data_IF_723926885000
#
_entry.id   IF_723926885000
#
_cell.length_a   1.000
_cell.length_b   1.000
_cell.length_c   1.000
_cell.angle_alpha   90.00
_cell.angle_beta   90.00
_cell.angle_gamma   90.00
#
_symmetry.space_group_name_H-M   'P 1'
#
loop_
_entity.id
_entity.type
_entity.pdbx_description
1 polymer ?
#
# COMPACT_ATOMS: atom_id res chain seq x y z
N UNK A 1 11.92 -4.66 10.12
CA UNK A 1 13.17 -4.92 9.27
C UNK A 1 12.98 -6.41 8.70
N UNK A 2 12.93 -7.66 9.74
CA UNK A 2 13.40 -8.54 9.78
C UNK A 2 13.00 -9.27 8.06
N UNK A 3 12.04 -8.90 7.60
CA UNK A 3 10.74 -9.37 6.32
C UNK A 3 11.88 -8.69 5.11
N UNK A 4 12.03 -7.46 4.97
CA UNK A 4 12.40 -6.72 4.04
C UNK A 4 14.10 -7.40 3.73
N UNK A 5 15.14 -8.04 4.86
CA UNK A 5 16.07 -8.33 4.63
C UNK A 5 15.64 -9.92 4.31
N UNK A 6 15.18 -10.52 4.58
CA UNK A 6 14.70 -11.79 4.08
C UNK A 6 14.39 -12.07 2.30
N UNK A 7 13.29 -11.00 1.86
CA UNK A 7 13.18 -10.73 0.53
C UNK A 7 14.15 -10.19 0.14
N UNK A 8 15.04 -9.23 0.43
CA UNK A 8 16.46 -9.03 -0.43
C UNK A 8 17.63 -9.87 -0.60
N UNK A 9 17.78 -11.02 0.29
CA UNK A 9 18.51 -12.29 0.38
C UNK A 9 18.00 -13.42 -0.59
N UNK A 10 16.19 -13.63 -0.53
CA UNK A 10 15.23 -14.39 -1.63
C UNK A 10 15.15 -14.34 -2.67
N UNK A 11 15.14 -12.38 -3.44
CA UNK A 11 15.38 -11.99 -4.41
C UNK A 11 16.89 -11.40 -4.84
N UNK A 12 17.71 -11.79 -4.15
CA UNK A 12 19.28 -11.82 -4.91
C UNK A 12 19.18 -10.07 -5.02
N UNK A 13 18.80 -9.00 -4.63
CA UNK A 13 18.90 -7.42 -4.53
C UNK A 13 20.51 -7.38 -3.83
N UNK A 14 21.13 -6.32 -4.78
CA UNK A 14 22.28 -6.01 -4.45
C UNK A 14 21.55 -4.54 -3.75
N UNK A 15 21.16 -4.77 -2.33
CA UNK A 15 21.42 -3.20 -1.78
C UNK A 15 21.77 -3.33 -0.48
N UNK A 16 22.70 -2.07 -0.40
CA UNK A 16 23.40 -1.97 0.75
C UNK A 16 22.70 -1.83 2.13
N UNK A 17 22.06 -0.81 2.28
CA UNK A 17 21.22 -0.94 3.53
C UNK A 17 19.65 -0.55 3.60
N UNK A 18 18.63 -0.42 4.61
CA UNK A 18 17.29 -0.77 4.87
C UNK A 18 17.41 0.19 5.83
N UNK A 19 16.53 1.35 5.52
CA UNK A 19 15.90 2.63 7.01
C UNK A 19 14.61 2.20 7.23
N UNK A 20 13.83 2.69 8.26
CA UNK A 20 12.56 2.53 8.41
C UNK A 20 12.31 3.81 8.89
N UNK A 21 11.85 4.27 8.21
CA UNK A 21 11.36 5.89 7.95
C UNK A 21 10.23 6.47 9.73
N UNK A 22 10.71 6.11 10.60
CA UNK A 22 9.66 6.57 11.81
C UNK A 22 10.82 8.05 12.86
N UNK A 23 11.68 7.59 12.92
CA UNK A 23 12.34 8.83 14.28
C UNK A 23 13.53 8.77 13.60
N UNK A 24 14.27 8.21 12.82
CA UNK A 24 15.80 8.57 12.01
C UNK A 24 16.21 9.20 11.06
N UNK A 25 15.53 10.32 10.38
CA UNK A 25 15.66 11.19 9.36
C UNK A 25 17.50 11.53 9.18
N UNK A 26 17.82 11.92 10.58
CA UNK A 26 19.47 12.17 10.64
C UNK A 26 20.54 11.06 10.31
N UNK A 27 19.92 10.23 10.69
CA UNK A 27 20.56 8.37 10.13
C UNK A 27 20.63 8.25 8.28
N UNK A 28 20.05 8.55 7.89
CA UNK A 28 19.17 8.01 6.03
C UNK A 28 20.00 9.73 5.55
N UNK A 29 19.96 10.44 6.26
CA UNK A 29 20.57 12.20 5.70
C UNK A 29 21.80 11.86 5.93
N UNK A 30 22.69 11.81 6.69
CA UNK A 30 23.81 11.13 6.88
C UNK A 30 24.50 10.09 6.17
N UNK A 31 23.91 8.86 6.30
CA UNK A 31 23.97 7.95 4.92
C UNK A 31 24.24 8.53 3.67
N UNK A 32 23.21 9.09 2.80
CA UNK A 32 22.71 9.99 1.78
C UNK A 32 23.88 10.57 1.42
N UNK A 33 24.26 11.52 2.37
CA UNK A 33 25.50 12.45 2.29
C UNK A 33 26.95 11.89 1.95
N UNK A 34 27.16 10.73 3.46
CA UNK A 34 28.32 9.96 2.97
C UNK A 34 28.84 9.25 2.23
N UNK A 35 27.38 8.65 1.42
CA UNK A 35 27.32 7.98 0.43
C UNK A 35 27.63 8.77 -1.38
N UNK A 36 26.97 10.24 -1.13
CA UNK A 36 26.86 10.32 -2.46
C UNK A 36 27.48 11.77 -2.89
N UNK A 37 29.11 11.65 -1.86
CA UNK A 37 29.93 13.04 -2.38
C UNK A 37 30.53 12.43 -3.79
N UNK A 38 30.32 13.91 -4.26
CA UNK A 38 30.41 14.19 -5.72
C UNK A 38 29.57 13.29 -6.99
N UNK A 39 28.27 12.97 -6.47
CA UNK A 39 27.58 11.90 -7.01
C UNK A 39 26.09 12.68 -6.62
N UNK A 40 25.06 12.52 -7.34
CA UNK A 40 23.66 12.75 -7.16
C UNK A 40 23.32 11.84 -6.69
N UNK A 41 22.17 11.67 -5.48
CA UNK A 41 21.38 10.97 -4.91
C UNK A 41 20.02 10.88 -5.76
N UNK A 42 18.89 9.67 -6.09
CA UNK A 42 18.05 9.46 -6.98
C UNK A 42 17.17 8.95 -5.80
N UNK A 43 16.17 9.51 -5.51
CA UNK A 43 14.88 9.13 -4.75
C UNK A 43 13.71 8.52 -6.33
N UNK A 44 14.10 6.85 -5.86
CA UNK A 44 12.91 6.17 -6.48
C UNK A 44 11.62 5.53 -5.93
N UNK A 45 10.73 5.35 -6.42
CA UNK A 45 10.04 4.95 -6.22
C UNK A 45 8.31 4.71 -6.62
N UNK A 46 7.64 4.55 -6.41
CA UNK A 46 5.67 3.97 -6.75
C UNK A 46 5.34 5.19 -6.31
N UNK A 47 4.01 5.59 -7.19
CA UNK A 47 3.02 6.92 -6.86
C UNK A 47 3.09 6.81 -5.08
N UNK A 48 2.64 7.67 -4.86
CA UNK A 48 2.10 7.53 -3.29
C UNK A 48 3.23 6.72 -2.03
N UNK A 49 4.45 6.31 -2.65
CA UNK A 49 5.06 5.79 -1.54
C UNK A 49 6.06 6.44 -0.24
N UNK A 50 5.59 7.64 -0.51
CA UNK A 50 6.18 8.74 0.74
C UNK A 50 7.21 9.78 0.36
N UNK A 51 7.80 9.27 -0.58
CA UNK A 51 8.81 10.23 -1.51
C UNK A 51 8.79 11.42 -1.33
N UNK A 52 7.61 12.38 -0.92
CA UNK A 52 7.81 13.84 -0.82
C UNK A 52 7.79 14.07 0.32
N UNK A 53 7.42 13.04 0.79
CA UNK A 53 7.57 13.02 2.76
C UNK A 53 8.83 13.13 3.26
N UNK A 54 9.14 11.90 2.79
CA UNK A 54 10.38 11.77 3.12
C UNK A 54 11.44 13.06 2.60
N UNK A 55 11.46 13.71 1.50
CA UNK A 55 12.33 14.88 1.14
C UNK A 55 11.41 15.74 2.18
N UNK A 56 10.21 16.22 2.34
CA UNK A 56 10.55 17.33 3.55
C UNK A 56 10.74 17.34 4.64
N UNK A 57 10.90 16.03 5.21
CA UNK A 57 11.41 15.75 6.53
C UNK A 57 12.89 16.00 6.75
N UNK A 58 13.59 15.76 5.69
CA UNK A 58 15.00 15.53 5.31
C UNK A 58 15.25 17.57 5.21
N UNK A 59 14.66 17.87 4.32
CA UNK A 59 14.43 19.34 4.38
C UNK A 59 14.14 20.58 5.38
N UNK A 60 13.23 19.81 6.39
CA UNK A 60 13.55 20.42 7.73
C UNK A 60 14.35 20.09 8.57
N UNK A 61 14.91 18.82 8.35
CA UNK A 61 16.21 18.81 9.72
C UNK A 61 17.63 19.70 9.29
N UNK A 62 17.49 19.64 7.71
CA UNK A 62 18.36 20.39 6.97
C UNK A 62 18.43 22.08 7.53
N UNK A 63 16.67 22.78 7.28
CA UNK A 63 16.72 23.68 7.38
C UNK A 63 16.85 24.25 8.96
N UNK A 64 16.65 23.36 10.03
CA UNK A 64 17.48 23.79 11.34
C UNK A 64 18.36 24.27 11.52
N UNK A 65 19.50 23.83 10.60
CA UNK A 65 20.92 24.54 10.48
C UNK A 65 20.91 25.75 9.46
N UNK A 66 19.99 25.63 8.90
CA UNK A 66 20.55 27.31 7.74
C UNK A 66 18.79 27.24 7.17
N UNK A 67 18.89 28.84 7.34
CA UNK A 67 17.70 29.19 6.60
C UNK A 67 17.14 29.05 5.09
N UNK A 68 16.25 29.11 4.85
CA UNK A 68 15.58 29.60 3.66
C UNK A 68 15.80 28.79 2.54
N UNK A 69 16.23 27.09 2.35
CA UNK A 69 15.32 26.60 1.10
C UNK A 69 13.68 25.74 1.12
N UNK A 70 13.14 26.46 0.11
CA UNK A 70 12.04 26.16 -0.99
C UNK A 70 10.54 25.60 -0.16
N UNK A 71 9.67 26.58 0.20
CA UNK A 71 8.37 26.18 -0.67
C UNK A 71 8.19 26.31 -1.67
N UNK A 72 7.19 25.18 -1.98
CA UNK A 72 6.52 25.16 -3.45
C UNK A 72 6.18 23.56 -4.02
N UNK A 73 6.26 22.48 -3.36
CA UNK A 73 4.83 21.51 -3.88
C UNK A 73 3.84 21.12 -2.86
N UNK A 74 2.91 21.62 -2.76
CA UNK A 74 1.54 21.78 -2.05
C UNK A 74 1.36 20.48 -2.29
N UNK A 75 1.48 19.70 -3.17
CA UNK A 75 0.76 18.36 -3.31
C UNK A 75 1.09 17.19 -3.52
N UNK A 76 1.22 16.20 -2.92
CA UNK A 76 1.50 14.58 -3.08
C UNK A 76 0.93 14.19 -4.75
N UNK A 77 2.02 13.73 -5.21
CA UNK A 77 1.80 13.12 -6.41
C UNK A 77 1.53 14.02 -7.91
N UNK A 78 2.26 15.11 -8.16
CA UNK A 78 2.35 15.66 -8.99
C UNK A 78 3.94 15.96 -9.51
N UNK A 79 4.44 15.41 -8.87
CA UNK A 79 6.01 15.74 -9.43
C UNK A 79 5.78 15.27 -11.26
N UNK A 80 5.90 16.00 -11.68
CA UNK A 80 5.78 16.50 -13.52
C UNK A 80 7.44 15.68 -14.01
N UNK A 81 8.41 16.45 -13.37
CA UNK A 81 9.67 16.66 -13.75
C UNK A 81 10.49 16.12 -12.33
N UNK A 82 12.23 15.61 -12.68
CA UNK A 82 13.14 15.64 -11.77
C UNK A 82 13.36 16.89 -10.98
N UNK A 83 13.01 17.03 -9.70
CA UNK A 83 13.18 18.23 -8.84
C UNK A 83 14.75 17.86 -8.18
N UNK A 84 15.34 19.14 -8.45
CA UNK A 84 17.21 18.76 -7.59
C UNK A 84 16.82 19.75 -6.56
N UNK A 85 17.69 18.72 -5.28
CA UNK A 85 17.19 19.24 -4.36
C UNK A 85 18.73 19.21 -3.70
N UNK A 86 19.28 20.67 -3.26
CA UNK A 86 20.86 20.83 -2.57
C UNK A 86 20.94 20.07 -1.48
N UNK A 87 21.67 19.39 -1.38
CA UNK A 87 22.23 18.54 0.38
C UNK A 87 23.12 19.45 0.24
N UNK A 88 24.08 19.32 -0.52
CA UNK A 88 25.48 20.40 -0.08
C UNK A 88 26.24 20.93 -1.39
N UNK A 89 27.15 21.90 -1.59
CA UNK A 89 27.77 22.76 -2.80
C UNK A 89 27.88 21.54 -3.80
N UNK A 90 28.24 20.63 -3.53
CA UNK A 90 28.68 19.28 -4.44
C UNK A 90 27.53 17.81 -4.93
N UNK A 91 26.59 18.44 -4.31
CA UNK A 91 25.73 16.98 -5.11
C UNK A 91 24.17 17.43 -4.14
N UNK A 92 23.36 16.57 -4.88
CA UNK A 92 21.51 16.85 -5.02
C UNK A 92 20.98 15.34 -4.62
N UNK A 93 20.02 15.81 -4.27
CA UNK A 93 18.65 14.95 -3.87
C UNK A 93 17.95 15.12 -4.97
N UNK A 94 17.73 14.40 -5.65
CA UNK A 94 17.49 14.29 -7.00
C UNK A 94 15.69 13.45 -6.38
N UNK A 95 15.15 14.23 -6.72
CA UNK A 95 12.92 13.45 -6.87
C UNK A 95 12.76 13.55 -8.50
N UNK A 96 12.54 11.82 -8.24
CA UNK A 96 11.89 11.29 -9.81
C UNK A 96 10.31 11.80 -9.19
N UNK A 97 9.82 11.40 -10.57
CA UNK A 97 8.31 11.35 -10.86
C UNK A 97 8.09 9.65 -10.30
N UNK A 98 6.75 9.54 -9.76
CA UNK A 98 6.48 8.20 -9.11
C UNK A 98 5.91 7.14 -10.22
N UNK A 99 6.68 5.85 -10.18
CA UNK A 99 6.83 5.34 -11.03
C UNK A 99 5.27 4.57 -10.62
N UNK A 100 4.28 4.46 -11.69
CA UNK A 100 3.35 4.46 -12.08
C UNK A 100 3.14 2.41 -11.99
N UNK A 101 2.72 1.61 -11.02
CA UNK A 101 1.98 0.62 -11.42
C UNK A 101 0.95 0.36 -11.94
N UNK A 102 0.91 -0.23 -13.23
CA UNK A 102 -0.50 -0.72 -13.77
C UNK A 102 -1.61 -1.87 -12.45
N UNK A 103 -1.18 -2.29 -11.71
CA UNK A 103 -1.82 -2.97 -10.84
C UNK A 103 -2.42 -2.53 -9.86
N UNK A 104 -1.77 -1.63 -9.42
CA UNK A 104 -2.30 -0.89 -8.01
C UNK A 104 -4.10 -0.43 -8.36
N UNK A 105 -4.63 -0.95 -7.64
CA UNK A 105 -6.33 -0.27 -6.76
C UNK A 105 -6.69 1.06 -7.21
N UNK A 106 -5.56 1.71 -6.77
CA UNK A 106 -5.60 3.23 -6.65
C UNK A 106 -5.70 3.77 -7.85
N UNK A 107 -5.06 2.89 -8.87
CA UNK A 107 -5.37 3.92 -10.55
C UNK A 107 -6.00 3.58 -11.32
N UNK A 108 -7.68 2.79 -10.31
CA UNK A 108 -8.49 2.72 -10.82
C UNK A 108 -10.17 2.74 -10.18
N UNK A 109 -9.67 4.17 -9.11
CA UNK A 109 -10.47 4.90 -8.23
C UNK A 109 -10.34 5.92 -8.16
N UNK A 110 -11.13 7.01 -8.01
CA UNK A 110 -11.36 8.24 -8.09
C UNK A 110 -10.34 8.81 -6.92
N UNK A 111 -9.69 10.28 -7.36
CA UNK A 111 -9.04 10.83 -6.12
C UNK A 111 -9.56 11.29 -4.99
N UNK A 112 -10.88 11.41 -4.61
CA UNK A 112 -11.73 11.37 -3.90
C UNK A 112 -11.69 10.40 -2.89
N UNK A 113 -11.67 9.56 -3.37
CA UNK A 113 -11.47 8.30 -2.69
C UNK A 113 -10.25 7.75 -2.38
N UNK A 114 -9.41 7.95 -2.83
CA UNK A 114 -7.66 8.05 -2.92
C UNK A 114 -7.46 8.96 -1.30
N UNK A 115 -7.90 10.08 -1.59
CA UNK A 115 -8.07 10.68 -0.35
C UNK A 115 -8.72 10.26 1.17
N UNK A 116 -9.61 9.83 1.06
CA UNK A 116 -10.28 9.36 1.89
C UNK A 116 -9.27 8.28 2.74
N UNK A 117 -8.62 6.87 1.54
CA UNK A 117 -7.40 6.45 1.90
C UNK A 117 -6.15 6.48 2.39
N UNK A 118 -5.57 7.68 2.35
CA UNK A 118 -4.79 8.35 2.61
C UNK A 118 -4.37 9.29 3.71
N UNK A 119 -5.50 9.56 4.63
CA UNK A 119 -5.56 9.81 6.16
C UNK A 119 -4.48 9.58 7.33
N UNK A 120 -4.11 10.15 7.68
CA UNK A 120 -2.95 10.74 8.91
C UNK A 120 -2.68 9.42 9.54
N UNK A 121 -3.90 8.43 9.55
CA UNK A 121 -4.06 7.76 10.77
C UNK A 121 -2.99 6.17 10.69
N UNK A 122 -2.41 5.92 11.51
CA UNK A 122 -1.87 4.70 10.75
C UNK A 122 -2.60 3.64 11.14
N UNK A 123 -1.75 2.55 10.27
CA UNK A 123 -2.60 1.23 10.13
C UNK A 123 -2.82 0.60 11.10
N UNK A 124 -3.83 0.08 11.48
CA UNK A 124 -4.06 -0.83 12.55
C UNK A 124 -4.98 -2.08 11.99
N UNK A 125 -4.37 -2.84 12.53
CA UNK A 125 -4.94 -4.54 12.04
C UNK A 125 -6.23 -4.61 12.47
N UNK A 126 -7.23 -4.96 11.51
CA UNK A 126 -8.42 -5.51 11.68
C UNK A 126 -8.78 -6.88 11.97
N UNK A 127 -9.45 -7.28 13.18
CA UNK A 127 -9.46 -8.74 13.36
C UNK A 127 -10.63 -9.45 12.90
N UNK A 128 -10.61 -10.46 12.01
CA UNK A 128 -12.00 -10.75 11.87
C UNK A 128 -12.24 -12.07 12.19
N UNK A 129 -12.75 -12.43 13.15
CA UNK A 129 -13.00 -13.89 13.25
C UNK A 129 -13.80 -14.82 12.28
N UNK A 130 -13.82 -15.66 11.21
CA UNK A 130 -14.04 -16.45 10.14
C UNK A 130 -14.43 -17.48 9.66
N UNK A 131 -15.74 -18.30 9.95
CA UNK A 131 -15.53 -19.33 9.74
C UNK A 131 -15.72 -19.94 8.02
N UNK A 132 -15.44 -21.11 7.18
CA UNK A 132 -16.05 -21.12 6.02
C UNK A 132 -16.92 -20.70 5.56
N UNK A 133 -17.46 -20.28 4.25
CA UNK A 133 -18.36 -20.03 3.57
C UNK A 133 -18.96 -18.45 4.38
N UNK A 134 -17.96 -17.70 4.82
CA UNK A 134 -18.12 -16.33 5.11
C UNK A 134 -17.39 -15.32 4.40
N UNK A 135 -18.17 -14.18 4.15
CA UNK A 135 -17.64 -13.37 3.27
C UNK A 135 -17.13 -12.00 3.64
N UNK A 136 -16.12 -10.98 3.59
CA UNK A 136 -15.75 -9.56 4.09
C UNK A 136 -16.21 -8.87 2.79
N UNK A 137 -16.90 -7.81 3.01
CA UNK A 137 -16.77 -6.65 2.06
C UNK A 137 -16.50 -5.34 1.87
N UNK A 138 -15.75 -4.89 1.41
CA UNK A 138 -14.94 -3.63 1.13
C UNK A 138 -14.88 -2.57 0.61
N UNK A 139 -15.86 -1.24 1.10
CA UNK A 139 -16.09 0.00 0.63
C UNK A 139 -16.80 -0.25 -1.30
N UNK A 140 -16.93 -1.58 -1.81
CA UNK A 140 -17.53 -1.50 -2.90
C UNK A 140 -16.39 -1.72 -3.67
N UNK A 141 -15.37 -2.50 -3.29
CA UNK A 141 -14.48 -2.35 -4.18
C UNK A 141 -13.61 -3.55 -4.28
N UNK A 142 -14.04 -4.72 -3.09
CA UNK A 142 -13.16 -5.49 -2.99
C UNK A 142 -14.43 -6.46 -2.17
N UNK A 143 -14.32 -8.07 -2.26
CA UNK A 143 -15.16 -8.93 -1.61
C UNK A 143 -14.16 -9.92 -1.43
N UNK A 144 -14.10 -10.13 -0.52
CA UNK A 144 -12.78 -11.77 0.03
C UNK A 144 -13.68 -12.89 0.51
N UNK A 145 -13.85 -13.64 0.13
CA UNK A 145 -14.60 -14.98 0.27
C UNK A 145 -13.68 -15.86 1.46
N UNK A 146 -13.95 -16.00 2.45
CA UNK A 146 -13.32 -17.84 3.03
C UNK A 146 -13.99 -18.73 2.49
N UNK A 147 -13.30 -20.15 1.99
CA UNK A 147 -14.30 -20.84 1.11
C UNK A 147 -14.18 -22.33 2.16
N UNK A 148 -12.97 -22.40 2.28
CA UNK A 148 -12.40 -23.41 2.67
C UNK A 148 -11.38 -23.70 4.05
N UNK A 149 -11.02 -24.59 5.11
CA UNK A 149 -10.29 -24.34 6.12
C UNK A 149 -11.06 -24.45 7.32
N UNK A 150 -10.15 -24.30 8.68
CA UNK A 150 -10.32 -24.23 9.93
C UNK A 150 -11.24 -22.74 10.33
N UNK A 151 -11.78 -22.64 11.08
CA UNK A 151 -12.45 -20.97 12.35
C UNK A 151 -10.83 -20.67 12.22
N UNK A 152 -11.09 -19.50 11.80
CA UNK A 152 -9.55 -18.65 12.14
C UNK A 152 -9.76 -17.26 12.14
N UNK A 153 -8.78 -16.20 12.93
CA UNK A 153 -8.55 -14.97 12.37
C UNK A 153 -7.79 -14.83 11.74
N UNK A 154 -8.75 -13.97 11.03
CA UNK A 154 -8.13 -13.34 9.55
C UNK A 154 -7.88 -12.03 9.84
N UNK A 155 -6.89 -11.29 9.39
CA UNK A 155 -6.50 -9.81 9.89
C UNK A 155 -6.43 -8.98 8.52
N UNK A 156 -6.80 -8.25 8.25
CA UNK A 156 -7.04 -6.82 7.88
C UNK A 156 -5.92 -6.01 7.82
N UNK A 157 -4.65 -5.77 7.32
CA UNK A 157 -3.94 -4.41 7.23
C UNK A 157 -4.24 -3.65 5.96
N UNK A 158 -5.20 -2.57 6.26
CA UNK A 158 -5.35 -1.21 5.52
C UNK A 158 -6.03 0.13 6.26
N UNK A 159 -6.27 0.73 5.35
CA UNK A 159 -6.98 2.08 5.95
C UNK A 159 -7.88 1.96 6.63
N UNK A 160 -8.14 2.64 7.97
CA UNK A 160 -9.11 2.64 8.68
C UNK A 160 -10.44 3.32 8.24
N UNK A 161 -9.95 3.84 7.20
CA UNK A 161 -11.28 4.82 6.71
C UNK A 161 -12.04 3.97 5.58
N UNK A 162 -11.53 2.41 5.34
CA UNK A 162 -12.47 1.81 4.80
C UNK A 162 -13.31 1.07 5.27
N UNK A 163 -14.95 1.06 4.77
CA UNK A 163 -15.62 0.32 5.73
C UNK A 163 -15.77 -0.89 4.99
N UNK A 164 -15.93 -1.97 6.44
CA UNK A 164 -15.75 -3.47 6.23
C UNK A 164 -16.93 -4.04 6.99
N UNK A 165 -17.70 -4.20 6.18
CA UNK A 165 -18.58 -5.57 6.42
C UNK A 165 -18.95 -6.74 6.51
N UNK A 166 -19.25 -7.51 7.43
CA UNK A 166 -19.13 -9.40 7.40
C UNK A 166 -20.67 -10.15 6.54
N UNK A 167 -20.70 -10.83 5.90
CA UNK A 167 -21.50 -11.52 5.39
C UNK A 167 -21.48 -12.90 5.18
N UNK A 168 -22.60 -13.57 4.88
CA UNK A 168 -23.21 -15.19 4.72
C UNK A 168 -22.08 -15.26 3.25
N UNK A 169 -21.83 -16.11 2.92
CA UNK A 169 -21.12 -16.64 1.56
C UNK A 169 -22.20 -16.34 0.21
N UNK A 170 -23.06 -17.08 0.81
CA UNK A 170 -24.54 -16.80 -0.30
C UNK A 170 -25.44 -15.80 -0.28
N UNK A 171 -25.37 -14.56 0.81
CA UNK A 171 -25.72 -13.42 0.64
C UNK A 171 -25.15 -12.40 0.22
N UNK A 172 -23.39 -13.05 0.19
CA UNK A 172 -22.60 -11.84 -0.20
C UNK A 172 -22.62 -10.88 -1.10
N UNK A 173 -23.02 -11.57 -2.31
CA UNK A 173 -23.47 -10.73 -3.62
C UNK A 173 -24.84 -9.82 -3.59
N UNK A 174 -25.50 -10.24 -3.29
CA UNK A 174 -26.52 -9.23 -3.23
C UNK A 174 -26.23 -7.91 -1.69
N UNK A 175 -25.51 -8.44 -0.18
CA UNK A 175 -25.60 -7.11 0.22
C UNK A 175 -24.35 -6.44 -0.40
N UNK A 176 -23.14 -6.66 -1.69
CA UNK A 176 -22.09 -6.17 -2.19
C UNK A 176 -23.13 -5.48 -3.22
N UNK A 177 -23.90 -5.54 -3.68
CA UNK A 177 -25.05 -5.00 -4.67
C UNK A 177 -25.65 -3.82 -4.21
N UNK A 178 -26.50 -3.97 -2.50
CA UNK A 178 -27.00 -3.19 -2.11
C UNK A 178 -26.24 -1.98 -1.81
N UNK A 179 -25.21 -2.05 -1.29
CA UNK A 179 -24.29 -1.44 -0.75
C UNK A 179 -23.95 -0.40 -2.03
N UNK A 180 -23.89 -0.66 -3.19
CA UNK A 180 -23.36 0.23 -4.35
C UNK A 180 -24.22 1.20 -4.70
N UNK A 181 -25.73 0.91 -4.30
CA UNK A 181 -26.82 1.44 -4.79
C UNK A 181 -27.03 2.98 -3.31
N UNK A 182 -26.51 2.62 -2.12
CA UNK A 182 -26.67 3.58 -1.12
C UNK A 182 -25.43 3.94 -1.12
N UNK A 183 -23.81 4.16 -1.88
CA UNK A 183 -22.83 4.42 -1.22
C UNK A 183 -22.83 5.74 -2.63
N UNK A 184 -23.07 6.81 -3.26
CA UNK A 184 -22.40 7.98 -3.57
C UNK A 184 -20.92 7.59 -4.27
N UNK A 185 -20.18 6.41 -3.64
CA UNK A 185 -18.82 6.10 -4.43
C UNK A 185 -18.65 5.85 -5.80
N UNK A 186 -18.61 6.88 -6.81
CA UNK A 186 -17.99 6.24 -8.02
C UNK A 186 -16.63 5.69 -7.83
N UNK A 187 -16.24 4.49 -7.94
CA UNK A 187 -15.58 3.86 -7.48
C UNK A 187 -15.26 3.51 -9.24
N UNK A 188 -15.00 4.03 -10.10
CA UNK A 188 -14.46 3.90 -11.43
C UNK A 188 -15.54 3.22 -12.30
N UNK A 189 -15.28 2.06 -13.22
CA UNK A 189 -16.43 1.55 -14.21
C UNK A 189 -17.22 0.81 -13.64
N UNK A 190 -17.50 0.49 -11.72
CA UNK A 190 -17.76 -0.60 -11.37
C UNK A 190 -19.30 -0.11 -10.93
N UNK A 191 -20.42 -1.17 -11.90
CA UNK A 191 -21.74 -0.99 -11.68
C UNK A 191 -22.51 -2.12 -10.59
N UNK A 192 -21.63 -3.25 -10.77
CA UNK A 192 -22.27 -4.04 -10.09
C UNK A 192 -20.93 -4.68 -9.45
N UNK A 193 -21.34 -6.31 -9.06
CA UNK A 193 -20.24 -7.15 -8.74
C UNK A 193 -19.82 -7.80 -9.73
N UNK A 194 -20.35 -8.32 -11.10
CA UNK A 194 -20.05 -8.82 -12.49
C UNK A 194 -18.66 -8.04 -12.95
N UNK A 195 -18.86 -6.63 -12.15
CA UNK A 195 -17.39 -6.07 -12.98
C UNK A 195 -16.54 -6.36 -12.71
N UNK A 196 -16.87 -7.19 -11.07
CA UNK A 196 -15.47 -7.65 -10.31
C UNK A 196 -14.27 -8.57 -10.81
N UNK A 197 -13.38 -8.89 -11.07
CA UNK A 197 -12.21 -9.66 -11.58
C UNK A 197 -12.16 -10.83 -10.10
N UNK A 198 -12.34 -12.15 -10.42
CA UNK A 198 -12.12 -13.36 -9.60
C UNK A 198 -10.64 -13.45 -8.93
N UNK A 199 -10.17 -13.94 -8.05
CA UNK A 199 -8.90 -13.93 -7.76
C UNK A 199 -9.37 -15.35 -7.18
N UNK A 200 -8.87 -16.45 -7.64
CA UNK A 200 -9.04 -17.67 -6.66
C UNK A 200 -7.45 -18.14 -6.15
N UNK A 201 -7.62 -18.29 -4.60
CA UNK A 201 -6.21 -18.74 -4.07
C UNK A 201 -6.23 -19.78 -3.00
N UNK A 202 -5.43 -20.88 -3.36
CA UNK A 202 -5.28 -21.84 -2.44
C UNK A 202 -3.93 -22.05 -2.06
N UNK A 203 -4.03 -22.04 -0.24
CA UNK A 203 -2.93 -22.15 0.37
C UNK A 203 -3.05 -23.62 0.74
N UNK A 204 -1.97 -24.35 0.87
CA UNK A 204 -2.10 -25.99 1.16
C UNK A 204 -0.89 -25.72 2.08
N UNK A 205 0.19 -25.30 2.52
CA UNK A 205 1.19 -24.48 3.31
C UNK A 205 0.75 -24.55 4.70
N UNK A 206 1.42 -24.97 5.37
CA UNK A 206 1.17 -24.31 6.99
C UNK A 206 1.70 -23.03 7.28
N UNK A 207 1.51 -22.09 8.31
CA UNK A 207 2.01 -21.09 8.34
C UNK A 207 1.13 -19.93 8.03
N UNK A 208 2.05 -18.70 8.49
CA UNK A 208 0.90 -17.38 7.99
C UNK A 208 1.57 -16.96 6.44
N UNK A 209 0.50 -16.14 5.82
CA UNK A 209 0.68 -15.82 4.92
C UNK A 209 -0.43 -14.37 4.44
N UNK A 210 0.45 -13.69 3.32
CA UNK A 210 -0.73 -12.02 3.07
C UNK A 210 -1.27 -12.24 1.71
N UNK A 211 -2.58 -12.48 1.65
CA UNK A 211 -3.00 -12.01 0.05
C UNK A 211 -2.99 -10.46 0.18
N UNK A 212 -2.20 -10.16 -0.79
CA UNK A 212 -1.86 -8.58 -0.84
C UNK A 212 -2.48 -8.19 -2.33
N UNK A 213 -3.33 -6.96 -1.79
CA UNK A 213 -4.15 -6.31 -2.96
C UNK A 213 -3.14 -4.99 -3.20
N UNK A 214 -3.02 -5.14 -4.32
CA UNK A 214 -2.04 -3.58 -4.23
C UNK A 214 -2.76 -2.54 -4.42
N UNK A 215 -2.18 -1.72 -3.52
CA UNK A 215 -2.53 -0.25 -3.19
C UNK A 215 -3.33 -0.13 -2.49
N UNK A 216 -4.07 -1.31 -1.71
CA UNK A 216 -4.95 -1.43 -0.69
C UNK A 216 -4.52 -1.79 0.57
N UNK A 217 -3.79 -2.59 0.64
CA UNK A 217 -3.76 -3.83 1.52
C UNK A 217 -3.19 -5.03 1.38
N UNK A 218 -3.27 -5.82 2.60
CA UNK A 218 -3.58 -7.26 2.81
C UNK A 218 -3.95 -7.89 3.73
N UNK A 219 -4.38 -9.09 3.64
CA UNK A 219 -4.88 -9.89 4.32
C UNK A 219 -4.09 -10.96 4.98
N UNK A 220 -3.49 -11.15 6.42
CA UNK A 220 -2.85 -12.02 7.02
C UNK A 220 -3.77 -13.27 6.98
N UNK A 221 -3.48 -14.56 6.78
CA UNK A 221 -4.16 -15.77 6.64
C UNK A 221 -3.62 -16.71 6.90
N UNK A 222 -4.07 -18.00 7.35
CA UNK A 222 -3.54 -19.59 7.07
C UNK A 222 -4.00 -20.20 6.03
N UNK A 223 -3.49 -21.81 6.23
CA UNK A 223 -3.90 -22.62 4.73
C UNK A 223 -5.98 -22.55 4.91
N UNK A 224 -5.76 -22.50 3.81
CA UNK A 224 -7.55 -22.64 3.28
C UNK A 224 -7.56 -21.93 1.54
N UNK A 225 -9.14 -22.00 1.12
CA UNK A 225 -9.12 -21.73 0.24
C UNK A 225 -10.29 -20.57 -0.19
N UNK A 226 -9.43 -19.48 -0.55
CA UNK A 226 -9.69 -17.64 -1.04
C UNK A 226 -10.08 -17.40 -1.81
N UNK A 227 -11.40 -16.99 -2.24
CA UNK A 227 -11.53 -15.75 -3.84
C UNK A 227 -11.81 -14.25 -2.94
N UNK A 228 -11.02 -13.61 -3.95
CA UNK A 228 -11.06 -12.24 -4.06
C UNK A 228 -11.68 -11.64 -5.17
N UNK A 229 -12.51 -10.99 -5.23
CA UNK A 229 -13.17 -10.21 -6.22
C UNK A 229 -12.74 -8.68 -6.40
N UNK A 230 -11.98 -8.19 -7.23
CA UNK A 230 -11.58 -6.97 -7.13
C UNK A 230 -11.70 -6.13 -8.20
N UNK A 231 -11.29 -4.46 -8.33
CA UNK A 231 -11.40 -4.11 -9.63
C UNK A 231 -10.39 -4.68 -10.53
N UNK A 232 -11.37 -4.72 -11.91
CA UNK A 232 -10.30 -5.58 -13.29
C UNK A 232 -9.01 -4.70 -13.50
N UNK A 233 -7.77 -5.53 -13.52
CA UNK A 233 -6.66 -4.70 -13.38
C UNK A 233 -5.75 -4.70 -11.92
N UNK A 234 -6.42 -4.88 -11.01
CA UNK A 234 -5.88 -4.98 -9.84
C UNK A 234 -4.98 -6.44 -9.71
N UNK A 235 -3.68 -6.35 -9.35
CA UNK A 235 -2.85 -7.18 -9.43
C UNK A 235 -3.07 -7.65 -7.51
N UNK A 236 -3.50 -9.47 -7.82
CA UNK A 236 -3.53 -9.62 -6.19
C UNK A 236 -2.44 -10.75 -6.10
N UNK A 237 -1.73 -11.51 -5.23
CA UNK A 237 -0.79 -12.03 -5.30
C UNK A 237 -0.61 -12.48 -3.56
N UNK A 238 -0.09 -14.00 -3.40
CA UNK A 238 0.20 -14.38 -1.93
C UNK A 238 2.10 -14.13 -2.13
N UNK A 239 2.50 -14.09 -0.22
CA UNK A 239 3.74 -13.92 0.10
C UNK A 239 3.38 -14.62 2.02
N UNK A 240 4.96 -14.75 2.02
CA UNK A 240 4.74 -15.03 3.57
C UNK A 240 4.33 -14.14 4.26
N UNK A 241 3.93 -14.21 5.10
CA UNK A 241 3.24 -12.87 5.79
C UNK A 241 4.71 -12.65 6.43
N UNK A 242 4.28 -10.72 6.27
CA UNK A 242 5.13 -9.87 6.87
C UNK A 242 4.96 -10.07 8.79
N UNK A 243 3.94 -9.99 9.30
CA UNK A 243 3.89 -9.90 10.71
C UNK A 243 3.46 -11.52 11.22
#
# INVERSE_FOLDING_TARGET
YAFLKREIKANKLNIKDVFIIDDNINEIFDYIDNNSVNKNAYLLGLENAGKTTLINKILKEVANEESNFLTNSKYPGTTVDLIKIPLTDKHYLIDSPGVHSKGNLLSFVELDFIKRLQGDNKIKPIIFQLNPYQSLLISNILKFDYLQGEKQGIVFYGSAQLEISRSKYENSINAFNNKMKDLHLKTGNVKSFKDLKKNVINITEEGKFDIVIEGLGFFSVKKGSYVIHTLNGTNVFVRKAMI
#
